data_IF_332151065460
#
_entry.id   IF_332151065460
#
_cell.length_a   1.000
_cell.length_b   1.000
_cell.length_c   1.000
_cell.angle_alpha   90.00
_cell.angle_beta   90.00
_cell.angle_gamma   90.00
#
_symmetry.space_group_name_H-M   'P 1'
#
loop_
_entity.id
_entity.type
_entity.pdbx_description
1 polymer ?
#
# COMPACT_ATOMS: atom_id res chain seq x y z
N UNK A 1 -37.07 48.48 10.89
CA UNK A 1 -35.72 47.71 10.72
C UNK A 1 -34.99 47.05 12.06
N UNK A 2 -34.76 45.32 11.74
CA UNK A 2 -34.50 44.92 13.12
C UNK A 2 -33.03 44.59 12.72
N UNK A 3 -31.99 45.21 13.85
CA UNK A 3 -30.70 44.74 13.55
C UNK A 3 -30.50 43.18 14.04
N UNK A 4 -29.69 42.55 13.17
CA UNK A 4 -28.61 41.78 12.77
C UNK A 4 -27.63 41.99 13.92
N UNK A 5 -27.26 41.16 15.06
CA UNK A 5 -25.62 40.77 14.80
C UNK A 5 -25.69 39.85 15.95
N UNK A 6 -25.08 38.73 16.35
CA UNK A 6 -23.69 38.41 16.90
C UNK A 6 -24.32 37.46 17.77
N UNK A 7 -24.57 36.48 17.90
CA UNK A 7 -24.88 35.45 19.16
C UNK A 7 -23.54 34.55 18.97
N UNK A 8 -22.58 34.63 19.94
CA UNK A 8 -21.69 33.54 20.34
C UNK A 8 -20.97 32.93 19.20
N UNK A 9 -19.38 33.41 19.57
CA UNK A 9 -18.09 32.65 19.57
C UNK A 9 -18.59 31.36 19.71
N UNK A 10 -17.97 30.50 18.39
CA UNK A 10 -17.48 28.91 18.26
C UNK A 10 -17.42 28.56 19.70
N UNK A 11 -18.01 27.73 20.06
CA UNK A 11 -17.72 26.72 21.40
C UNK A 11 -16.45 25.62 20.22
N UNK A 12 -15.81 24.95 20.29
CA UNK A 12 -14.64 24.33 19.71
C UNK A 12 -15.62 22.96 19.60
N UNK A 13 -16.65 22.86 18.84
CA UNK A 13 -16.76 21.60 18.04
C UNK A 13 -15.99 20.89 17.90
N UNK A 14 -15.92 19.79 18.67
CA UNK A 14 -15.00 18.68 18.22
C UNK A 14 -15.17 17.47 17.27
N UNK A 15 -14.38 16.73 16.81
CA UNK A 15 -14.95 16.37 15.28
C UNK A 15 -15.90 14.89 15.92
N UNK A 16 -16.73 14.70 14.90
CA UNK A 16 -17.35 13.71 15.04
C UNK A 16 -16.91 12.17 14.58
N UNK A 17 -17.23 11.39 15.22
CA UNK A 17 -16.32 9.85 15.07
C UNK A 17 -16.01 9.70 13.78
N UNK A 18 -16.81 9.61 12.48
CA UNK A 18 -16.56 10.24 11.07
C UNK A 18 -15.31 10.60 10.76
N UNK A 19 -15.77 12.06 11.04
CA UNK A 19 -14.32 13.15 11.15
C UNK A 19 -13.41 12.70 11.47
N UNK A 20 -13.25 12.43 12.96
CA UNK A 20 -11.97 11.57 13.26
C UNK A 20 -11.35 10.52 12.08
N UNK A 21 -12.05 9.66 11.58
CA UNK A 21 -11.84 8.69 11.15
C UNK A 21 -11.27 9.23 9.79
N UNK A 22 -11.52 9.81 8.92
CA UNK A 22 -11.18 10.71 7.81
C UNK A 22 -9.85 11.21 7.87
N UNK A 23 -9.85 11.96 8.99
CA UNK A 23 -8.85 13.21 9.61
C UNK A 23 -7.75 11.91 9.69
N UNK A 24 -7.87 10.77 10.81
CA UNK A 24 -6.86 9.98 10.66
C UNK A 24 -6.12 9.26 9.60
N UNK A 25 -7.18 8.96 8.14
CA UNK A 25 -6.93 8.29 7.23
C UNK A 25 -6.21 9.32 6.23
N UNK A 26 -6.13 10.86 6.36
CA UNK A 26 -5.60 11.64 5.64
C UNK A 26 -4.40 11.50 6.08
N UNK A 27 -4.34 12.27 7.62
CA UNK A 27 -3.26 12.50 7.86
C UNK A 27 -2.11 10.96 7.79
N UNK A 28 -2.86 9.63 7.95
CA UNK A 28 -2.23 8.89 7.69
C UNK A 28 -1.38 8.53 6.16
N UNK A 29 -2.07 8.56 5.31
CA UNK A 29 -1.24 9.06 4.30
C UNK A 29 -0.23 10.36 3.52
N UNK A 30 -0.72 11.15 4.46
CA UNK A 30 -0.14 12.73 4.15
C UNK A 30 0.99 12.68 5.23
N UNK A 31 1.95 11.85 5.86
CA UNK A 31 3.20 11.07 6.30
C UNK A 31 3.75 10.86 5.44
N UNK A 32 3.74 10.22 4.40
CA UNK A 32 4.54 9.86 3.37
C UNK A 32 4.83 11.02 2.03
N UNK A 33 4.12 12.22 2.38
CA UNK A 33 4.41 13.40 1.77
C UNK A 33 2.68 13.48 1.07
N UNK A 34 3.10 14.87 -0.12
CA UNK A 34 1.12 15.51 -0.10
C UNK A 34 0.04 13.99 -0.73
N UNK A 35 -1.02 14.85 -0.02
CA UNK A 35 -1.75 13.66 -0.35
C UNK A 35 -2.40 13.55 -1.89
N UNK A 36 -2.29 13.07 -2.84
CA UNK A 36 -2.87 12.53 -3.80
C UNK A 36 -4.20 12.19 -3.92
N UNK A 37 -4.73 12.37 -5.58
CA UNK A 37 -5.67 11.69 -5.87
C UNK A 37 -5.60 10.14 -5.38
N UNK A 38 -4.66 9.41 -5.50
CA UNK A 38 -4.61 8.06 -5.08
C UNK A 38 -5.19 7.83 -4.10
N UNK A 39 -4.57 8.57 -2.65
CA UNK A 39 -4.40 8.56 -1.62
C UNK A 39 -6.17 8.60 -1.52
N UNK A 40 -6.75 9.71 -1.88
CA UNK A 40 -8.11 9.52 -1.88
C UNK A 40 -8.94 8.30 -2.50
N UNK A 41 -8.64 7.62 -3.55
CA UNK A 41 -8.97 6.74 -3.84
C UNK A 41 -8.69 5.11 -2.68
N UNK A 42 -7.49 5.17 -1.93
CA UNK A 42 -7.08 4.19 -0.73
C UNK A 42 -8.23 4.91 0.55
N UNK A 43 -8.14 5.88 0.82
CA UNK A 43 -9.22 6.26 2.00
C UNK A 43 -10.81 5.98 1.60
N UNK A 44 -11.11 5.71 0.10
CA UNK A 44 -12.11 5.48 -0.17
C UNK A 44 -12.56 4.07 0.05
N UNK A 45 -11.29 3.16 -0.76
CA UNK A 45 -11.24 1.75 -0.57
C UNK A 45 -11.17 0.97 0.86
N UNK A 46 -10.77 1.54 1.50
CA UNK A 46 -10.23 1.12 2.69
C UNK A 46 -11.56 1.34 4.20
N UNK A 47 -12.64 2.25 3.72
CA UNK A 47 -13.83 2.81 4.48
C UNK A 47 -14.09 2.22 5.51
N UNK A 48 -14.31 0.45 5.03
CA UNK A 48 -15.26 0.14 5.38
C UNK A 48 -14.31 -0.84 6.69
N UNK A 49 -13.18 -0.82 6.75
CA UNK A 49 -12.53 -1.03 8.12
C UNK A 49 -12.88 -0.14 9.40
N UNK A 50 -13.32 0.95 9.28
CA UNK A 50 -14.06 1.96 10.26
C UNK A 50 -15.55 1.73 10.00
N UNK A 51 -16.16 1.00 10.34
CA UNK A 51 -17.39 0.92 10.51
C UNK A 51 -18.81 2.59 11.08
N UNK A 52 -17.80 3.13 11.08
CA UNK A 52 -18.47 4.59 11.28
C UNK A 52 -18.23 5.43 9.86
N UNK A 53 -17.69 4.81 8.88
CA UNK A 53 -17.88 5.24 7.75
C UNK A 53 -18.53 4.43 6.70
N UNK A 54 -19.02 3.32 6.92
CA UNK A 54 -19.71 2.93 5.78
C UNK A 54 -20.92 2.63 5.82
N UNK A 55 -22.11 3.37 7.00
CA UNK A 55 -23.09 3.92 6.25
C UNK A 55 -23.08 5.57 5.75
N UNK A 56 -21.90 6.06 5.18
CA UNK A 56 -21.75 7.66 4.86
C UNK A 56 -22.65 7.09 3.29
N UNK A 57 -23.54 7.99 2.98
CA UNK A 57 -23.27 8.04 1.51
C UNK A 57 -22.41 8.65 0.90
N UNK A 58 -22.08 8.58 -0.32
CA UNK A 58 -21.36 8.94 -1.44
C UNK A 58 -20.83 10.58 -1.06
N UNK A 59 -21.70 11.71 -0.83
CA UNK A 59 -22.02 13.02 -1.31
C UNK A 59 -21.24 13.53 0.10
N UNK A 60 -21.95 12.70 1.49
CA UNK A 60 -21.18 12.70 2.62
C UNK A 60 -20.19 12.46 2.89
N UNK A 61 -19.50 10.86 2.37
CA UNK A 61 -18.27 11.07 2.41
C UNK A 61 -17.76 11.80 1.76
N UNK A 62 -17.56 12.40 0.68
CA UNK A 62 -16.61 13.27 0.07
C UNK A 62 -16.69 14.26 0.81
N UNK A 63 -17.86 14.96 1.57
CA UNK A 63 -17.78 16.26 1.58
C UNK A 63 -16.87 16.04 3.41
N UNK A 64 -17.04 15.41 4.14
CA UNK A 64 -16.70 14.90 5.20
C UNK A 64 -14.82 14.88 5.20
N UNK A 65 -14.34 14.39 3.99
CA UNK A 65 -12.86 13.31 3.19
C UNK A 65 -12.29 15.33 2.99
N UNK A 66 -13.40 16.06 2.15
CA UNK A 66 -12.55 17.22 1.86
C UNK A 66 -12.57 18.44 3.29
N UNK A 67 -13.36 18.03 4.24
CA UNK A 67 -13.22 19.13 5.64
C UNK A 67 -11.79 18.34 6.42
N UNK A 68 -12.24 17.05 6.14
CA UNK A 68 -10.44 16.72 6.81
C UNK A 68 -9.52 16.68 6.30
N UNK A 69 -9.49 16.76 5.00
CA UNK A 69 -7.87 17.65 4.31
C UNK A 69 -7.84 18.90 4.70
N UNK A 70 -8.75 19.56 4.58
CA UNK A 70 -8.77 20.96 5.17
C UNK A 70 -7.85 21.25 6.46
N UNK A 71 -8.61 19.88 7.39
CA UNK A 71 -8.01 20.26 9.02
C UNK A 71 -6.09 19.62 8.80
N UNK A 72 -6.39 18.74 7.90
CA UNK A 72 -5.19 18.37 8.53
C UNK A 72 -3.84 18.86 7.31
N UNK A 73 -4.13 19.65 6.05
CA UNK A 73 -3.18 20.52 5.62
C UNK A 73 -2.79 21.96 6.65
N UNK A 74 -4.42 22.27 7.33
CA UNK A 74 -3.94 23.26 8.18
C UNK A 74 -3.24 22.99 9.51
N UNK A 75 -3.52 21.93 9.91
CA UNK A 75 -2.84 21.46 11.37
C UNK A 75 -1.07 20.83 10.79
N UNK A 76 -0.37 21.70 11.43
CA UNK A 76 1.25 21.19 11.80
C UNK A 76 0.88 19.46 12.89
N UNK A 77 0.05 19.22 12.18
CA UNK A 77 -0.14 17.57 13.17
C UNK A 77 1.62 16.58 13.21
N UNK A 78 2.30 16.42 11.57
CA UNK A 78 3.24 16.09 12.02
C UNK A 78 4.18 16.36 12.81
N UNK A 79 4.33 17.52 13.53
CA UNK A 79 5.19 18.09 14.25
C UNK A 79 5.22 17.43 16.12
N UNK A 80 4.24 16.86 16.25
CA UNK A 80 3.52 16.66 17.51
C UNK A 80 2.53 15.41 17.72
N UNK A 81 2.49 14.39 16.98
CA UNK A 81 1.83 12.98 16.81
C UNK A 81 1.38 12.53 18.37
N UNK A 82 1.71 12.44 19.15
CA UNK A 82 0.81 12.24 20.74
C UNK A 82 -0.35 13.20 20.79
N UNK A 83 0.16 14.09 20.62
CA UNK A 83 -0.69 15.42 21.07
C UNK A 83 -1.97 15.36 20.20
N UNK A 84 -1.82 15.22 18.64
CA UNK A 84 -2.52 15.29 17.51
C UNK A 84 -3.53 13.71 18.10
N UNK A 85 -2.87 12.99 18.36
CA UNK A 85 -3.64 11.55 18.46
C UNK A 85 -4.87 11.90 20.15
N UNK A 86 -4.24 12.59 21.28
CA UNK A 86 -4.40 12.73 22.32
C UNK A 86 -6.11 13.60 22.37
N UNK A 87 -5.03 14.90 21.59
CA UNK A 87 -6.23 15.59 21.80
C UNK A 87 -7.07 16.30 20.43
N UNK A 88 -6.83 15.67 19.40
CA UNK A 88 -7.55 15.83 18.09
C UNK A 88 -8.64 14.10 17.93
N UNK A 89 -8.52 13.26 17.68
CA UNK A 89 -8.33 11.66 17.34
C UNK A 89 -9.14 11.56 18.64
N UNK A 90 -8.73 11.14 19.71
CA UNK A 90 -9.39 9.85 20.91
C UNK A 90 -10.51 11.01 21.98
N UNK A 91 -10.43 12.20 21.43
CA UNK A 91 -11.72 12.78 22.34
C UNK A 91 -12.90 12.29 21.23
N UNK A 92 -13.00 11.85 20.03
CA UNK A 92 -13.94 11.78 19.32
C UNK A 92 -14.27 10.40 19.17
N UNK A 93 -13.45 9.06 19.17
CA UNK A 93 -13.43 7.54 19.48
C UNK A 93 -13.87 7.06 21.29
N UNK A 94 -15.13 7.49 21.21
CA UNK A 94 -16.17 7.21 22.33
C UNK A 94 -16.05 5.99 22.66
N UNK A 95 -16.38 4.80 21.96
CA UNK A 95 -15.97 3.71 22.60
C UNK A 95 -14.94 2.67 21.75
N UNK A 96 -14.79 1.48 23.00
CA UNK A 96 -13.39 0.93 22.17
C UNK A 96 -13.18 0.14 21.30
N UNK A 97 -14.97 -0.13 20.74
CA UNK A 97 -14.95 -0.16 19.19
C UNK A 97 -14.37 1.01 17.85
N UNK A 98 -14.94 1.90 18.46
CA UNK A 98 -14.44 3.09 17.63
C UNK A 98 -12.81 3.36 17.37
N UNK A 99 -11.79 2.98 18.51
CA UNK A 99 -11.00 3.17 18.41
C UNK A 99 -10.07 2.00 18.13
N UNK A 100 -10.66 0.97 17.99
CA UNK A 100 -9.82 -0.78 17.34
C UNK A 100 -10.23 -0.15 15.94
N UNK A 101 -11.69 0.64 15.42
CA UNK A 101 -12.06 0.72 14.19
C UNK A 101 -10.86 1.83 13.89
N UNK A 102 -10.77 2.84 14.05
CA UNK A 102 -9.61 3.51 13.69
C UNK A 102 -8.42 2.95 13.91
N UNK A 103 -8.19 2.71 14.42
CA UNK A 103 -6.43 1.82 14.76
C UNK A 103 -6.57 0.84 13.40
N UNK A 104 -7.47 0.10 12.95
CA UNK A 104 -7.63 -0.83 12.20
C UNK A 104 -7.58 0.03 10.76
N UNK A 105 -8.49 0.91 10.37
CA UNK A 105 -8.17 1.74 9.44
C UNK A 105 -7.12 2.13 9.08
N UNK A 106 -6.36 2.75 9.93
CA UNK A 106 -4.70 3.57 10.40
C UNK A 106 -4.15 2.60 9.66
N UNK A 107 -4.30 1.47 10.15
CA UNK A 107 -3.03 0.10 9.49
C UNK A 107 -3.52 0.12 8.12
N UNK A 108 -4.68 -0.29 7.97
CA UNK A 108 -4.76 -0.90 6.50
C UNK A 108 -4.23 0.37 5.41
N UNK A 109 -4.18 1.35 5.62
CA UNK A 109 -3.99 2.53 4.92
C UNK A 109 -2.49 2.36 4.67
N UNK A 110 -1.63 2.70 5.97
CA UNK A 110 -0.23 2.38 6.00
C UNK A 110 0.12 1.28 5.34
N UNK A 111 -0.26 0.42 5.39
CA UNK A 111 -0.55 -0.80 4.26
C UNK A 111 -0.12 -0.84 3.03
N UNK A 112 -0.88 0.18 2.28
CA UNK A 112 -1.07 0.07 0.91
C UNK A 112 0.42 0.16 0.02
N UNK A 113 1.64 0.60 0.40
CA UNK A 113 2.36 0.92 0.08
C UNK A 113 3.46 -0.84 0.63
N UNK A 114 2.53 -1.33 1.15
CA UNK A 114 3.48 -2.64 1.94
C UNK A 114 4.47 -1.95 3.03
N UNK A 115 4.41 -0.84 3.33
CA UNK A 115 5.91 -0.77 4.32
C UNK A 115 5.35 0.82 4.98
N UNK A 116 5.06 0.42 6.16
CA UNK A 116 4.82 1.21 7.06
C UNK A 116 6.28 1.84 7.61
N UNK A 117 5.97 3.60 7.66
CA UNK A 117 7.44 4.41 7.33
C UNK A 117 7.22 4.75 9.33
N UNK A 118 7.93 5.28 9.95
CA UNK A 118 8.73 5.87 11.09
C UNK A 118 7.37 6.75 11.75
N UNK A 119 6.90 7.79 10.59
CA UNK A 119 5.63 8.11 10.82
C UNK A 119 4.85 7.77 11.15
N UNK A 120 4.31 6.94 10.21
CA UNK A 120 2.65 6.62 10.25
C UNK A 120 3.12 5.08 11.34
N UNK A 121 3.98 4.79 11.81
CA UNK A 121 4.19 3.57 13.28
C UNK A 121 4.37 4.48 14.28
N UNK A 122 4.77 5.30 14.22
CA UNK A 122 4.24 6.98 15.43
C UNK A 122 3.03 7.13 15.68
N UNK A 123 2.35 7.26 14.50
CA UNK A 123 0.77 7.60 14.65
C UNK A 123 0.20 6.04 15.81
N UNK A 124 0.21 5.05 14.86
CA UNK A 124 -0.13 4.00 15.29
C UNK A 124 -0.07 3.43 16.82
N UNK A 125 1.17 3.51 16.87
CA UNK A 125 2.22 3.82 19.10
C UNK A 125 1.20 4.69 19.54
N UNK A 126 1.44 6.07 18.39
CA UNK A 126 0.77 7.78 19.58
C UNK A 126 -1.29 6.64 19.95
N UNK A 127 -2.06 6.04 18.72
CA UNK A 127 -3.33 5.38 18.94
C UNK A 127 -2.74 4.38 19.86
N UNK A 128 -2.63 3.46 19.71
CA UNK A 128 -1.99 2.20 21.23
C UNK A 128 -2.12 2.67 22.23
N UNK A 129 -0.77 3.54 22.85
CA UNK A 129 -0.31 4.31 23.99
C UNK A 129 -1.83 5.03 24.88
N UNK A 130 -2.61 5.61 23.90
CA UNK A 130 -3.42 6.70 24.38
C UNK A 130 -5.21 5.96 24.13
N UNK A 131 -5.30 5.09 23.50
CA UNK A 131 -6.75 4.58 23.40
C UNK A 131 -6.66 3.71 24.47
N UNK A 132 -6.01 3.40 25.69
CA UNK A 132 -6.18 2.51 26.85
C UNK A 132 -6.97 1.25 26.42
N UNK A 133 -6.66 0.11 25.27
CA UNK A 133 -7.00 -1.05 25.19
C UNK A 133 -5.98 -1.69 25.28
N UNK A 134 -6.12 -3.25 25.65
CA UNK A 134 -5.20 -4.22 25.74
C UNK A 134 -4.07 -4.26 24.09
N UNK A 135 -3.49 -4.22 24.49
CA UNK A 135 -2.44 -4.37 23.30
C UNK A 135 -2.91 -5.91 22.23
N UNK A 136 -3.02 -6.95 22.45
CA UNK A 136 -3.51 -8.15 22.01
C UNK A 136 -4.71 -7.95 21.11
N UNK A 137 -5.39 -6.64 21.39
CA UNK A 137 -6.51 -6.55 20.80
C UNK A 137 -6.30 -5.83 19.22
N UNK A 138 -5.09 -4.72 19.73
CA UNK A 138 -4.36 -4.31 18.55
C UNK A 138 -3.67 -5.31 17.55
N UNK A 139 -3.05 -6.25 18.23
CA UNK A 139 -2.22 -7.31 17.32
C UNK A 139 -3.47 -8.35 16.58
N UNK A 140 -4.56 -8.18 17.23
CA UNK A 140 -5.88 -9.42 16.42
C UNK A 140 -6.31 -8.32 15.28
N UNK A 141 -6.29 -7.17 15.28
CA UNK A 141 -6.30 -6.26 14.86
C UNK A 141 -5.69 -6.10 13.34
N UNK A 142 -4.72 -6.07 13.29
CA UNK A 142 -3.95 -5.78 12.61
C UNK A 142 -3.66 -7.55 11.45
N UNK A 143 -3.72 -8.43 12.46
CA UNK A 143 -3.91 -9.77 11.79
C UNK A 143 -5.10 -10.05 10.82
N UNK A 144 -6.57 -9.14 11.07
CA UNK A 144 -7.67 -9.27 10.52
C UNK A 144 -7.33 -8.25 9.13
N UNK A 145 -7.02 -7.30 9.26
CA UNK A 145 -6.47 -6.56 7.96
C UNK A 145 -5.29 -7.23 7.37
N UNK A 146 -4.36 -7.74 7.55
CA UNK A 146 -3.58 -9.00 6.75
C UNK A 146 -4.24 -9.65 5.91
N UNK A 147 -5.19 -10.76 6.87
CA UNK A 147 -6.05 -11.52 6.14
C UNK A 147 -6.86 -11.13 5.41
N UNK A 148 -7.92 -10.21 5.64
CA UNK A 148 -9.32 -9.61 4.92
C UNK A 148 -8.37 -8.79 3.17
N UNK A 149 -7.19 -8.00 3.79
CA UNK A 149 -6.71 -7.42 2.28
C UNK A 149 -5.21 -8.35 1.55
N UNK A 150 -5.36 -9.63 2.14
CA UNK A 150 -4.05 -10.63 2.00
C UNK A 150 -4.18 -10.82 0.41
N UNK A 151 -5.15 -10.70 -0.59
CA UNK A 151 -5.25 -10.69 -1.83
C UNK A 151 -4.48 -9.71 -2.47
N UNK A 152 -5.38 -8.44 -2.31
CA UNK A 152 -4.87 -7.04 -2.32
C UNK A 152 -3.71 -6.65 -1.92
N UNK A 153 -2.70 -7.34 -0.81
CA UNK A 153 -1.11 -6.96 -0.75
C UNK A 153 -0.23 -7.45 -1.36
N UNK A 154 -0.95 -9.15 -1.65
CA UNK A 154 0.29 -10.16 -2.40
C UNK A 154 -0.28 -9.41 -4.05
N UNK A 155 -1.01 -8.79 -4.78
CA UNK A 155 -1.21 -8.28 -6.31
C UNK A 155 -0.17 -6.88 -6.18
N UNK A 156 -0.45 -6.17 -5.24
CA UNK A 156 0.49 -4.95 -5.16
C UNK A 156 1.97 -5.30 -5.08
N UNK A 157 2.05 -6.49 -4.15
CA UNK A 157 3.47 -6.70 -3.88
C UNK A 157 4.28 -7.70 -5.23
N UNK A 158 3.07 -8.41 -5.85
CA UNK A 158 3.62 -9.09 -7.56
C UNK A 158 4.03 -8.14 -8.32
N UNK A 159 3.38 -6.74 -8.44
CA UNK A 159 3.33 -5.75 -9.67
C UNK A 159 4.35 -4.98 -9.08
N UNK A 160 4.98 -4.88 -7.69
CA UNK A 160 5.83 -3.89 -7.41
C UNK A 160 7.05 -4.77 -7.65
N UNK A 161 7.28 -5.74 -7.73
CA UNK A 161 8.55 -6.81 -8.43
C UNK A 161 8.66 -6.84 -9.49
N UNK A 162 7.31 -7.10 -10.31
CA UNK A 162 7.84 -7.10 -12.04
C UNK A 162 8.45 -5.45 -12.19
N UNK A 163 7.67 -4.57 -11.86
CA UNK A 163 8.62 -3.37 -11.53
C UNK A 163 9.69 -2.91 -11.46
N UNK A 164 10.04 -3.54 -10.15
CA UNK A 164 11.64 -3.68 -9.60
C UNK A 164 12.34 -4.51 -10.87
N UNK A 165 12.08 -5.35 -11.38
CA UNK A 165 13.16 -5.95 -12.34
C UNK A 165 13.30 -5.13 -13.74
N UNK A 166 12.11 -4.50 -14.00
CA UNK A 166 12.23 -3.82 -15.73
C UNK A 166 12.65 -2.92 -15.88
N UNK A 167 12.90 -2.20 -14.07
CA UNK A 167 13.23 -0.45 -13.71
C UNK A 167 14.61 -0.48 -13.49
N UNK A 168 15.33 -1.58 -13.29
CA UNK A 168 16.66 -2.70 -12.57
C UNK A 168 17.60 -1.86 -13.38
N UNK A 169 17.71 -1.19 -14.33
CA UNK A 169 18.93 -0.47 -15.09
C UNK A 169 18.72 0.92 -15.10
N UNK A 170 17.27 1.59 -14.51
CA UNK A 170 17.34 2.71 -13.52
C UNK A 170 16.13 3.46 -15.13
N UNK A 171 15.87 3.13 -15.94
CA UNK A 171 14.24 3.55 -16.43
C UNK A 171 13.36 2.77 -16.85
N UNK A 172 12.13 2.90 -17.08
CA UNK A 172 11.21 2.24 -17.46
C UNK A 172 10.46 2.48 -18.82
N UNK A 173 11.01 1.63 -20.06
CA UNK A 173 10.22 2.10 -21.08
C UNK A 173 8.65 2.36 -21.21
N UNK A 174 7.60 3.07 -22.06
CA UNK A 174 6.54 2.46 -21.82
C UNK A 174 5.98 1.26 -22.29
N UNK A 175 6.86 0.90 -23.29
CA UNK A 175 6.57 -0.48 -23.65
C UNK A 175 6.29 -1.60 -22.04
N UNK A 176 6.98 -0.92 -21.86
CA UNK A 176 7.17 -2.58 -20.70
C UNK A 176 6.62 -2.13 -19.75
N UNK A 177 6.06 -0.73 -19.20
CA UNK A 177 5.34 -0.74 -18.57
C UNK A 177 3.41 -1.13 -18.61
N UNK A 178 3.53 -0.99 -20.26
CA UNK A 178 2.21 -2.05 -20.71
C UNK A 178 2.21 -3.20 -20.87
N UNK A 179 3.66 -3.57 -20.90
CA UNK A 179 3.54 -5.47 -20.54
C UNK A 179 3.10 -5.86 -19.01
N UNK A 180 3.61 -5.18 -18.21
CA UNK A 180 3.08 -5.18 -17.00
C UNK A 180 1.42 -5.22 -16.95
N UNK A 181 1.05 -4.60 -17.48
CA UNK A 181 -0.64 -4.28 -17.57
C UNK A 181 -0.88 -5.66 -18.65
N UNK A 182 -0.15 -6.37 -19.45
CA UNK A 182 -1.09 -7.16 -20.22
C UNK A 182 -0.99 -8.57 -19.59
N UNK A 183 -0.32 -8.73 -18.60
CA UNK A 183 0.27 -10.11 -17.83
C UNK A 183 -0.65 -10.16 -16.51
N UNK A 184 -1.63 -9.10 -16.42
CA UNK A 184 -2.58 -9.33 -15.68
C UNK A 184 -2.79 -10.53 -15.34
N UNK A 185 -2.62 -11.36 -16.30
CA UNK A 185 -3.85 -12.77 -16.02
C UNK A 185 -2.90 -13.92 -15.54
N UNK A 186 -1.40 -13.59 -15.15
CA UNK A 186 -0.94 -14.32 -14.04
C UNK A 186 -0.91 -14.31 -12.68
N UNK A 187 -1.58 -13.04 -12.36
CA UNK A 187 -1.65 -12.36 -10.95
C UNK A 187 -3.40 -13.36 -10.90
N UNK A 188 -4.05 -13.90 -11.63
CA UNK A 188 -5.58 -14.52 -11.23
C UNK A 188 -5.04 -15.84 -10.16
N UNK A 189 -4.02 -16.49 -10.68
CA UNK A 189 -4.17 -17.26 -8.87
C UNK A 189 -4.12 -16.75 -7.14
N UNK A 190 -3.63 -15.57 -7.70
CA UNK A 190 -3.38 -14.60 -6.45
C UNK A 190 -5.11 -14.45 -6.25
N UNK A 191 -5.81 -14.11 -7.02
CA UNK A 191 -7.10 -13.02 -7.20
C UNK A 191 -7.25 -12.68 -8.40
N UNK A 192 -8.36 -12.80 -8.53
CA UNK A 192 -9.08 -12.13 -10.13
C UNK A 192 -9.51 -10.99 -10.17
N UNK A 193 -8.35 -9.79 -10.80
CA UNK A 193 -9.01 -8.24 -10.45
C UNK A 193 -9.80 -7.91 -11.54
N UNK A 194 -10.52 -7.13 -11.50
CA UNK A 194 -11.44 -6.56 -12.25
C UNK A 194 -10.26 -5.39 -13.26
N UNK A 195 -10.44 -4.74 -14.55
CA UNK A 195 -9.94 -4.10 -14.98
C UNK A 195 -9.91 -2.76 -13.85
N UNK A 196 -10.32 -2.16 -12.75
CA UNK A 196 -10.60 -0.80 -12.02
C UNK A 196 -9.06 -1.06 -11.00
N UNK A 197 -9.49 -2.40 -10.41
CA UNK A 197 -9.11 -3.19 -9.57
C UNK A 197 -7.38 -3.56 -9.82
N UNK A 198 -7.36 -3.28 -10.86
CA UNK A 198 -5.90 -3.87 -11.15
C UNK A 198 -4.93 -2.42 -11.81
N UNK A 199 -5.81 -2.02 -12.34
CA UNK A 199 -5.20 -0.24 -12.36
C UNK A 199 -4.66 0.07 -10.81
N UNK A 200 -5.96 -0.44 -9.68
CA UNK A 200 -5.91 0.51 -8.53
C UNK A 200 -4.49 0.09 -8.35
N UNK A 201 -4.12 -1.48 -8.41
CA UNK A 201 -3.09 -2.06 -7.78
C UNK A 201 -1.76 -1.61 -8.09
N UNK A 202 -1.75 -1.49 -9.45
CA UNK A 202 -0.79 -1.36 -10.31
C UNK A 202 -0.41 0.38 -10.08
N UNK A 203 -0.81 1.10 -10.25
CA UNK A 203 -0.90 2.74 -9.13
C UNK A 203 -0.19 2.49 -7.98
N UNK A 204 -0.71 1.72 -6.71
CA UNK A 204 0.12 1.30 -5.44
C UNK A 204 0.86 0.61 -5.95
N UNK A 205 1.36 -0.33 -6.54
CA UNK A 205 2.63 -1.06 -6.81
C UNK A 205 3.94 -0.17 -7.31
N UNK A 206 3.27 0.74 -8.41
CA UNK A 206 4.42 2.23 -8.89
C UNK A 206 4.99 2.79 -7.77
N UNK A 207 3.50 3.41 -6.84
CA UNK A 207 4.22 4.10 -5.82
C UNK A 207 5.24 3.37 -4.41
N UNK A 208 5.27 2.25 -4.54
CA UNK A 208 6.10 1.49 -3.50
C UNK A 208 7.30 1.69 -4.81
N UNK A 209 7.67 1.28 -5.97
CA UNK A 209 9.09 1.26 -7.04
C UNK A 209 8.82 2.87 -6.50
N UNK A 210 8.72 4.07 -7.09
CA UNK A 210 8.98 5.16 -6.97
C UNK A 210 9.41 5.64 -5.38
N UNK A 211 8.79 5.46 -4.43
CA UNK A 211 9.31 5.86 -3.24
C UNK A 211 10.24 4.40 -2.63
N UNK A 212 10.30 3.33 -2.34
CA UNK A 212 11.25 2.64 -2.24
C UNK A 212 11.93 2.00 -2.54
N UNK A 213 12.33 1.26 -3.93
CA UNK A 213 12.57 1.08 -5.03
C UNK A 213 13.82 1.49 -6.15
N UNK A 214 13.91 2.85 -5.55
CA UNK A 214 14.90 3.29 -6.32
C UNK A 214 16.49 3.41 -5.44
N UNK A 215 16.16 2.98 -4.51
CA UNK A 215 17.30 2.62 -3.68
C UNK A 215 17.60 1.62 -3.30
N UNK A 216 18.59 0.78 -3.66
CA UNK A 216 19.53 -0.81 -3.89
C UNK A 216 19.27 -0.97 -2.29
N UNK A 217 19.89 -0.52 -1.30
CA UNK A 217 19.16 -0.88 -0.07
C UNK A 217 17.96 -1.50 0.21
N UNK A 218 17.32 -0.25 -0.21
CA UNK A 218 15.70 -0.30 -0.19
C UNK A 218 14.92 -1.56 -0.81
N UNK A 219 15.27 -1.84 -1.57
CA UNK A 219 15.08 -2.94 -2.83
C UNK A 219 15.21 -4.17 -1.93
N UNK A 220 16.64 -4.27 -1.08
CA UNK A 220 16.89 -5.68 -0.78
C UNK A 220 16.34 -6.04 0.46
N UNK A 221 15.84 -4.42 1.06
CA UNK A 221 14.76 -5.00 2.26
C UNK A 221 13.05 -5.00 1.86
N UNK A 222 12.93 -4.90 1.12
CA UNK A 222 11.48 -4.75 0.55
C UNK A 222 11.44 -5.96 0.37
N UNK A 223 12.81 -6.74 -0.55
CA UNK A 223 12.94 -8.28 -1.12
C UNK A 223 12.78 -9.39 0.27
N UNK A 224 13.04 -9.13 1.12
CA UNK A 224 13.54 -10.06 2.19
C UNK A 224 12.91 -9.79 3.04
N UNK A 225 12.17 -8.79 3.79
CA UNK A 225 11.20 -8.34 4.87
C UNK A 225 9.54 -8.33 4.37
N UNK A 226 9.82 -7.95 3.41
CA UNK A 226 8.22 -7.39 3.25
C UNK A 226 7.73 -8.39 2.37
N UNK A 227 8.58 -8.69 0.92
CA UNK A 227 7.79 -9.97 0.72
C UNK A 227 7.77 -11.30 1.07
N UNK A 228 9.08 -11.39 1.97
CA UNK A 228 8.72 -12.88 2.07
C UNK A 228 7.82 -13.51 2.98
N UNK A 229 7.07 -12.31 3.94
CA UNK A 229 6.23 -12.61 4.78
C UNK A 229 4.88 -12.48 4.13
N UNK A 230 5.02 -11.62 3.14
CA UNK A 230 3.14 -11.62 2.23
C UNK A 230 3.08 -12.69 1.50
N UNK A 231 3.99 -13.18 1.14
CA UNK A 231 4.39 -14.34 -0.23
C UNK A 231 4.37 -15.43 1.03
N UNK A 232 3.66 -15.69 1.84
CA UNK A 232 3.80 -16.82 2.74
C UNK A 232 3.61 -18.32 2.56
N UNK A 233 3.22 -18.55 1.14
CA UNK A 233 3.32 -20.46 0.62
C UNK A 233 4.14 -19.99 -0.73
N UNK A 234 5.00 -21.42 -0.79
CA UNK A 234 5.24 -21.71 -2.04
C UNK A 234 4.66 -21.34 -3.03
N UNK A 235 3.75 -21.93 -3.34
CA UNK A 235 2.65 -21.41 -4.85
C UNK A 235 2.72 -19.72 -4.52
N UNK A 236 2.51 -19.19 -4.30
CA UNK A 236 2.35 -17.58 -4.05
C UNK A 236 3.79 -16.83 -4.69
N UNK A 237 4.94 -17.28 -3.87
CA UNK A 237 6.07 -16.69 -4.28
C UNK A 237 6.43 -17.45 -5.87
N UNK A 238 6.00 -18.45 -6.24
CA UNK A 238 6.09 -19.19 -7.71
C UNK A 238 5.23 -18.03 -8.84
N UNK A 239 3.90 -17.86 -8.21
CA UNK A 239 3.46 -17.35 -9.40
C UNK A 239 3.75 -15.44 -8.99
N UNK A 240 4.55 -14.98 -7.81
CA UNK A 240 5.22 -13.27 -8.22
C UNK A 240 6.48 -13.84 -8.71
N UNK A 241 6.90 -14.42 -8.72
CA UNK A 241 8.35 -14.65 -9.68
C UNK A 241 7.76 -15.08 -11.32
N UNK A 242 6.75 -15.41 -11.47
CA UNK A 242 6.85 -16.19 -12.68
C UNK A 242 5.89 -14.57 -13.40
N UNK A 243 5.43 -13.69 -12.63
CA UNK A 243 4.87 -12.44 -13.46
C UNK A 243 6.10 -11.69 -13.63
N UNK A 244 7.34 -11.64 -12.67
CA UNK A 244 8.22 -10.89 -12.64
C UNK A 244 8.84 -11.25 -13.79
N UNK A 245 9.33 -12.21 -14.27
CA UNK A 245 10.66 -12.91 -14.86
C UNK A 245 9.46 -13.03 -16.33
N UNK A 246 7.90 -12.86 -16.58
CA UNK A 246 7.68 -13.11 -17.73
C UNK A 246 7.57 -11.47 -18.32
N UNK A 247 7.50 -9.94 -17.22
CA UNK A 247 7.48 -9.12 -17.38
C UNK A 247 9.06 -8.78 -18.39
N UNK A 248 9.60 -9.21 -17.36
CA UNK A 248 11.26 -8.87 -17.60
C UNK A 248 11.57 -9.31 -19.15
N UNK A 249 10.68 -10.33 -19.88
CA UNK A 249 11.47 -10.95 -21.15
C UNK A 249 10.24 -10.50 -21.73
N UNK A 250 8.97 -9.95 -22.08
CA UNK A 250 7.76 -9.78 -22.53
C UNK A 250 8.59 -9.48 -24.32
N UNK A 251 9.80 -8.34 -24.40
CA UNK A 251 9.72 -7.91 -25.64
C UNK A 251 11.08 -8.62 -26.10
N UNK A 252 11.57 -9.96 -25.39
CA UNK A 252 12.23 -11.04 -26.08
C UNK A 252 14.01 -10.27 -25.89
N UNK A 253 14.14 -9.56 -25.20
CA UNK A 253 14.90 -9.20 -24.66
C UNK A 253 15.37 -9.03 -23.10
N UNK A 254 16.64 -8.88 -23.00
CA UNK A 254 16.94 -8.79 -21.16
C UNK A 254 18.21 -8.03 -20.79
N UNK A 255 18.08 -6.94 -20.41
CA UNK A 255 19.73 -6.65 -19.75
C UNK A 255 20.46 -7.73 -18.59
N UNK A 256 21.62 -7.13 -18.65
CA UNK A 256 22.30 -7.99 -17.63
C UNK A 256 21.76 -7.90 -16.18
N UNK A 257 21.42 -6.58 -16.20
CA UNK A 257 21.26 -5.62 -14.68
C UNK A 257 19.79 -6.30 -13.87
N UNK A 258 18.89 -6.09 -15.28
CA UNK A 258 17.69 -7.10 -14.96
C UNK A 258 17.51 -8.44 -14.60
N UNK A 259 18.46 -9.47 -15.50
CA UNK A 259 18.90 -10.76 -15.26
C UNK A 259 19.53 -10.82 -13.44
N UNK A 260 20.12 -10.18 -13.15
CA UNK A 260 20.73 -10.28 -11.78
C UNK A 260 19.60 -9.88 -11.10
N UNK A 261 19.01 -8.98 -11.45
CA UNK A 261 17.51 -8.57 -10.41
C UNK A 261 16.87 -9.92 -10.06
N UNK A 262 16.35 -10.49 -11.37
CA UNK A 262 15.79 -11.89 -11.52
C UNK A 262 16.10 -12.76 -10.70
N UNK A 263 17.70 -12.46 -10.28
CA UNK A 263 18.37 -14.03 -9.85
C UNK A 263 18.29 -13.36 -8.12
N UNK A 264 18.03 -12.20 -8.05
CA UNK A 264 18.26 -11.90 -6.65
C UNK A 264 16.69 -12.06 -5.79
N UNK A 265 15.68 -11.88 -6.60
CA UNK A 265 14.36 -12.07 -6.57
C UNK A 265 14.26 -13.54 -5.85
N UNK A 266 14.29 -14.60 -7.30
CA UNK A 266 14.29 -15.96 -7.00
C UNK A 266 15.31 -16.11 -5.58
N UNK A 267 16.28 -15.82 -5.17
CA UNK A 267 16.96 -16.09 -4.09
C UNK A 267 16.36 -16.08 -2.75
N UNK A 268 15.68 -14.33 -2.84
CA UNK A 268 15.34 -14.24 -1.67
C UNK A 268 13.23 -14.68 -1.29
N UNK A 269 12.60 -15.40 -2.29
CA UNK A 269 11.88 -15.95 -2.28
C UNK A 269 11.95 -17.31 -1.79
N UNK A 270 13.35 -17.53 -1.93
CA UNK A 270 13.81 -18.70 -1.19
C UNK A 270 13.21 -19.82 -2.32
N UNK A 271 13.75 -19.46 -3.40
CA UNK A 271 13.14 -20.54 -4.94
C UNK A 271 14.69 -21.36 -5.05
N UNK A 272 15.19 -22.12 -4.32
CA UNK A 272 16.58 -22.34 -4.48
C UNK A 272 16.86 -23.65 -5.63
N UNK A 273 15.62 -24.30 -5.57
CA UNK A 273 16.07 -26.00 -5.82
C UNK A 273 15.73 -26.20 -7.62
N UNK A 274 15.87 -26.96 -8.19
CA UNK A 274 15.90 -27.87 -9.54
C UNK A 274 14.33 -27.11 -10.14
N UNK A 275 13.33 -26.26 -9.52
CA UNK A 275 12.55 -25.75 -9.98
C UNK A 275 12.84 -24.29 -10.51
N UNK A 276 13.37 -23.48 -10.21
CA UNK A 276 13.93 -22.39 -9.97
C UNK A 276 14.92 -22.06 -10.84
N UNK A 277 15.72 -22.99 -11.51
CA UNK A 277 16.48 -23.38 -12.24
C UNK A 277 16.04 -23.53 -13.33
N UNK A 278 14.66 -24.60 -13.84
CA UNK A 278 13.82 -24.70 -14.50
C UNK A 278 13.43 -23.92 -15.10
N UNK A 279 12.03 -22.94 -13.97
CA UNK A 279 11.45 -21.77 -14.62
C UNK A 279 12.37 -20.70 -15.08
N UNK A 280 13.92 -20.34 -14.26
CA UNK A 280 14.85 -19.28 -15.13
C UNK A 280 14.79 -19.91 -16.51
N UNK A 281 15.29 -20.91 -16.73
CA UNK A 281 15.29 -21.47 -18.37
C UNK A 281 14.15 -21.65 -19.07
N UNK A 282 12.94 -22.06 -18.47
CA UNK A 282 11.53 -21.41 -19.24
C UNK A 282 11.34 -20.32 -19.98
N UNK A 283 11.77 -18.69 -19.49
CA UNK A 283 11.78 -17.60 -19.82
C UNK A 283 12.53 -17.26 -20.70
N UNK A 284 14.04 -17.23 -19.97
CA UNK A 284 15.55 -17.26 -20.91
C UNK A 284 15.22 -18.04 -22.26
N UNK A 285 14.77 -19.13 -22.36
CA UNK A 285 14.46 -19.41 -23.53
C UNK A 285 13.54 -18.69 -24.53
N UNK A 286 13.15 -17.70 -24.34
CA UNK A 286 12.21 -16.50 -24.86
C UNK A 286 12.71 -15.81 -25.28
N UNK A 287 14.25 -15.54 -24.64
CA UNK A 287 15.25 -14.30 -24.58
C UNK A 287 16.12 -14.26 -25.70
N UNK A 288 16.45 -13.84 -26.58
CA UNK A 288 17.41 -14.14 -27.34
C UNK A 288 18.89 -13.16 -27.17
N UNK A 289 19.83 -13.49 -27.85
CA UNK A 289 20.78 -12.64 -27.49
C UNK A 289 20.87 -11.47 -28.72
N UNK A 290 21.88 -10.45 -28.55
CA UNK A 290 21.90 -9.68 -30.10
C UNK A 290 22.22 -10.65 -31.29
N UNK A 291 22.58 -11.70 -31.41
CA UNK A 291 23.23 -12.88 -32.02
C UNK A 291 21.46 -13.49 -32.36
N UNK A 292 20.08 -13.20 -31.72
CA UNK A 292 19.53 -14.19 -32.32
C UNK A 292 19.32 -15.60 -31.87
N UNK A 293 20.31 -15.57 -30.71
CA UNK A 293 20.13 -17.28 -29.45
C UNK A 293 19.92 -16.99 -28.73
N UNK A 294 18.92 -17.85 -28.22
CA UNK A 294 18.50 -18.08 -26.60
C UNK A 294 19.59 -17.48 -25.61
N UNK A 295 19.40 -17.26 -24.74
CA UNK A 295 20.69 -16.87 -23.43
C UNK A 295 20.77 -18.05 -22.48
N UNK A 296 21.70 -18.80 -22.59
CA UNK A 296 22.33 -19.69 -21.79
C UNK A 296 22.36 -19.47 -20.28
#
# INVERSE_FOLDING_TARGET
MANFFSRSTSASAGLSPEEAGLVAGVFTLSLTGDFSDLDKRCVSLFRDEYFRLTPLEEEGFQSTLNSALARVTAGNFAANIPAFVSGTLLPAMITPEDKIGVYRYIYALAMTDLNINDGENALMQAVRQAAGIDSAQFDAAEQAVLTEFQTLYRAIASISLGLMVVTADGKADQSELDDIRKDRTLLEPLGRLDDTQFELVYDLGLTVHDRFLLDVNARKDFVTNILANLLSSREVRYQAFRYAASVATADGDIAQVELDMLKDVLHALGIRDEVGDQLIGEFMGRVRTIDGKPRQ
#
